data_IF_969863061526
#
_entry.id   IF_969863061526
#
_cell.length_a   1.000
_cell.length_b   1.000
_cell.length_c   1.000
_cell.angle_alpha   90.00
_cell.angle_beta   90.00
_cell.angle_gamma   90.00
#
_symmetry.space_group_name_H-M   'P 1'
#
loop_
_entity.id
_entity.type
_entity.pdbx_description
1 polymer ?
#
# COMPACT_ATOMS: atom_id res chain seq x y z
N UNK A 1 24.71 -38.11 23.50
CA UNK A 1 23.17 -37.67 23.48
C UNK A 1 23.39 -36.34 23.53
N UNK A 2 23.31 -36.22 22.09
CA UNK A 2 22.27 -34.49 21.81
C UNK A 2 21.30 -34.94 20.88
N UNK A 3 20.12 -34.44 20.97
CA UNK A 3 18.61 -34.68 20.48
C UNK A 3 18.90 -33.56 19.45
N UNK A 4 18.76 -33.79 18.17
CA UNK A 4 18.09 -32.75 17.11
C UNK A 4 16.90 -32.66 17.35
N UNK A 5 16.39 -31.57 17.87
CA UNK A 5 14.79 -31.01 17.66
C UNK A 5 14.76 -30.82 15.95
N UNK A 6 14.32 -31.92 15.46
CA UNK A 6 14.11 -31.34 13.97
C UNK A 6 12.43 -30.33 14.24
N UNK A 7 12.19 -29.28 14.28
CA UNK A 7 11.06 -28.75 13.58
C UNK A 7 10.76 -28.69 12.21
N UNK A 8 9.42 -29.59 12.52
CA UNK A 8 8.61 -29.56 11.24
C UNK A 8 8.25 -28.62 11.09
N UNK A 9 8.55 -27.37 9.83
CA UNK A 9 8.00 -26.54 9.18
C UNK A 9 6.78 -27.41 8.92
N UNK A 10 5.58 -26.92 9.19
CA UNK A 10 4.49 -27.33 8.40
C UNK A 10 4.47 -26.15 7.08
N UNK A 11 4.39 -27.00 5.68
CA UNK A 11 4.27 -26.29 4.58
C UNK A 11 3.28 -26.11 4.77
N UNK A 12 2.70 -24.89 4.63
CA UNK A 12 1.32 -24.63 4.68
C UNK A 12 1.46 -24.50 2.95
N UNK A 13 0.87 -25.31 2.04
CA UNK A 13 0.00 -25.96 0.77
C UNK A 13 -0.15 -24.17 0.27
N UNK A 14 0.23 -23.57 -0.61
CA UNK A 14 -0.68 -22.15 -1.17
C UNK A 14 -2.06 -23.18 -1.69
N UNK A 15 -3.00 -22.47 -0.91
CA UNK A 15 -4.31 -23.08 -2.01
C UNK A 15 -4.51 -21.88 -2.45
N UNK A 16 -4.57 -21.90 -3.89
CA UNK A 16 -5.34 -20.91 -5.33
C UNK A 16 -6.76 -20.11 -4.49
N UNK A 17 -6.65 -18.99 -4.89
CA UNK A 17 -7.73 -18.22 -4.12
C UNK A 17 -9.14 -18.71 -4.58
N UNK A 18 -9.89 -18.87 -3.62
CA UNK A 18 -11.65 -19.76 -3.99
C UNK A 18 -12.12 -18.54 -4.58
N UNK A 19 -12.62 -18.36 -5.46
CA UNK A 19 -13.54 -17.22 -6.03
C UNK A 19 -14.95 -17.44 -5.79
N UNK A 20 -15.38 -18.73 -6.32
CA UNK A 20 -16.89 -19.97 -6.24
C UNK A 20 -17.20 -19.36 -4.80
N UNK A 21 -18.72 -19.24 -5.31
CA UNK A 21 -19.50 -18.42 -4.01
C UNK A 21 -19.68 -17.35 -3.87
N UNK A 22 -18.46 -16.47 -4.33
CA UNK A 22 -18.62 -14.63 -3.46
C UNK A 22 -20.14 -13.58 -3.63
N UNK A 23 -20.24 -13.68 -2.82
CA UNK A 23 -21.19 -12.38 -2.62
C UNK A 23 -20.78 -11.15 -2.66
N UNK A 24 -20.34 -10.94 -3.44
CA UNK A 24 -19.40 -9.42 -4.01
C UNK A 24 -19.83 -8.44 -3.54
N UNK A 25 -21.28 -8.26 -3.78
CA UNK A 25 -22.23 -7.20 -3.94
C UNK A 25 -22.56 -6.94 -2.74
N UNK A 26 -21.89 -7.52 -1.20
CA UNK A 26 -22.05 -7.32 0.08
C UNK A 26 -21.15 -6.34 0.16
N UNK A 27 -20.43 -6.36 -0.29
CA UNK A 27 -18.80 -5.63 0.34
C UNK A 27 -18.71 -4.38 -1.00
N UNK A 28 -18.93 -5.13 -2.45
CA UNK A 28 -18.28 -4.05 -3.29
C UNK A 28 -19.86 -3.87 -4.66
N UNK A 29 -19.85 -2.54 -4.69
CA UNK A 29 -20.61 -1.77 -5.83
C UNK A 29 -19.64 -1.97 -7.10
N UNK A 30 -20.12 -1.55 -8.22
CA UNK A 30 -19.80 -1.35 -9.32
C UNK A 30 -18.50 -0.63 -9.55
N UNK A 31 -17.87 -0.94 -10.35
CA UNK A 31 -16.37 -0.35 -10.95
C UNK A 31 -16.60 1.20 -11.92
N UNK A 32 -16.56 2.11 -11.35
CA UNK A 32 -16.65 3.00 -12.06
C UNK A 32 -15.07 3.82 -12.50
N UNK A 33 -15.03 4.63 -13.67
CA UNK A 33 -14.05 4.64 -14.12
C UNK A 33 -14.21 6.51 -13.97
N UNK A 34 -13.26 7.19 -12.66
CA UNK A 34 -13.60 8.75 -12.51
C UNK A 34 -12.47 9.28 -13.49
N UNK A 35 -11.93 9.23 -14.16
CA UNK A 35 -10.75 9.77 -14.60
C UNK A 35 -9.65 9.00 -15.08
N UNK A 36 -9.05 9.60 -16.81
CA UNK A 36 -8.42 8.74 -17.30
C UNK A 36 -6.71 9.61 -17.45
N UNK A 37 -6.13 9.39 -17.42
CA UNK A 37 -4.46 10.10 -17.47
C UNK A 37 -3.99 9.90 -19.39
N UNK A 38 -3.97 10.66 -19.91
CA UNK A 38 -3.55 11.28 -21.67
C UNK A 38 -2.38 10.56 -21.49
N UNK A 39 -1.39 10.53 -20.82
CA UNK A 39 -0.21 10.85 -21.56
C UNK A 39 0.39 9.85 -21.64
N UNK A 40 1.82 9.59 -22.78
CA UNK A 40 1.79 8.17 -23.51
C UNK A 40 2.90 7.09 -22.40
N UNK A 41 3.00 7.34 -21.96
CA UNK A 41 3.92 6.54 -20.60
C UNK A 41 3.10 6.87 -19.08
N UNK A 42 2.08 6.08 -18.71
CA UNK A 42 1.54 5.93 -17.45
C UNK A 42 1.93 4.92 -16.45
N UNK A 43 1.75 5.07 -15.64
CA UNK A 43 1.84 4.31 -14.29
C UNK A 43 1.23 4.74 -12.88
N UNK A 44 0.02 4.53 -12.39
CA UNK A 44 -0.97 5.62 -11.56
C UNK A 44 -1.04 4.40 -10.20
N UNK A 45 -0.65 5.68 -9.16
CA UNK A 45 -0.01 4.48 -7.95
C UNK A 45 -0.66 5.67 -6.29
N UNK A 46 -0.58 5.40 -5.56
CA UNK A 46 -0.38 6.13 -4.30
C UNK A 46 -2.01 7.17 -4.46
N UNK A 47 -3.15 6.87 -4.77
CA UNK A 47 -3.98 7.47 -4.55
C UNK A 47 -4.49 7.50 -3.00
N UNK A 48 -5.12 8.96 -2.48
CA UNK A 48 -4.78 9.46 -1.06
C UNK A 48 -6.16 10.36 -1.21
N UNK A 49 -7.03 10.54 -0.39
CA UNK A 49 -7.64 11.65 -0.44
C UNK A 49 -7.87 12.72 0.88
N UNK A 50 -8.02 13.78 0.22
CA UNK A 50 -7.85 15.11 1.46
C UNK A 50 -8.97 15.35 1.86
N UNK A 51 -9.29 16.33 3.06
CA UNK A 51 -10.10 16.13 3.64
C UNK A 51 -11.38 17.40 3.14
N UNK A 52 -11.04 18.40 1.99
CA UNK A 52 -11.89 19.26 1.26
C UNK A 52 -12.67 17.89 0.27
N UNK A 53 -12.02 16.69 -0.04
CA UNK A 53 -12.29 15.89 -0.36
C UNK A 53 -11.73 15.33 -2.21
N UNK A 54 -10.92 16.49 -2.44
CA UNK A 54 -9.88 16.18 -3.54
C UNK A 54 -9.23 14.75 -3.43
N UNK A 55 -8.92 13.94 -4.44
CA UNK A 55 -8.30 12.86 -4.51
C UNK A 55 -6.86 13.01 -4.56
N UNK A 56 -5.71 12.83 -4.80
CA UNK A 56 -4.57 12.91 -4.89
C UNK A 56 -3.98 11.62 -5.49
N UNK A 57 -2.92 11.60 -6.70
CA UNK A 57 -2.88 10.33 -7.16
C UNK A 57 -1.34 10.65 -7.95
N UNK A 58 -0.95 9.49 -8.10
CA UNK A 58 0.78 9.76 -8.90
C UNK A 58 1.07 9.45 -10.36
N UNK A 59 1.25 9.59 -11.31
CA UNK A 59 1.75 9.17 -12.47
C UNK A 59 3.12 9.74 -13.30
N UNK A 60 3.51 8.87 -14.07
CA UNK A 60 5.05 8.72 -14.19
C UNK A 60 5.36 10.34 -14.78
N UNK A 61 5.63 10.96 -13.30
CA UNK A 61 6.43 12.49 -13.51
C UNK A 61 5.62 13.65 -13.21
N UNK A 62 4.66 12.84 -12.32
CA UNK A 62 3.71 13.93 -12.48
C UNK A 62 2.55 13.64 -11.15
N UNK A 63 2.10 15.10 -10.46
CA UNK A 63 1.48 14.34 -8.93
C UNK A 63 0.50 14.94 -9.61
N UNK A 64 -1.23 13.99 -9.67
CA UNK A 64 -2.43 14.63 -9.99
C UNK A 64 -3.10 14.88 -8.74
N UNK A 65 -4.29 15.74 -9.37
CA UNK A 65 -5.69 15.81 -8.35
C UNK A 65 -6.85 16.01 -9.25
N UNK A 66 -7.90 15.31 -8.66
CA UNK A 66 -8.98 15.29 -9.22
C UNK A 66 -9.99 15.24 -7.96
N UNK A 67 -10.85 16.17 -8.78
CA UNK A 67 -11.86 16.60 -7.70
C UNK A 67 -12.98 15.89 -7.97
N UNK A 68 -13.86 14.83 -7.41
CA UNK A 68 -14.95 14.07 -7.18
C UNK A 68 -16.28 15.18 -7.74
N UNK A 69 -16.53 16.32 -7.12
CA UNK A 69 -17.61 17.07 -7.42
C UNK A 69 -17.49 17.79 -9.10
N UNK A 70 -16.11 18.21 -8.95
CA UNK A 70 -16.32 18.81 -10.75
C UNK A 70 -15.98 17.63 -11.67
N UNK A 71 -15.80 16.60 -11.57
CA UNK A 71 -15.18 15.68 -12.38
C UNK A 71 -13.56 16.10 -13.19
N UNK A 72 -12.85 17.40 -12.73
CA UNK A 72 -12.00 17.19 -13.12
C UNK A 72 -10.18 16.96 -12.64
N UNK A 73 -9.47 16.37 -13.70
CA UNK A 73 -8.37 15.85 -13.05
C UNK A 73 -7.46 16.95 -13.76
N UNK A 74 -6.46 17.43 -12.42
CA UNK A 74 -5.49 18.16 -12.93
C UNK A 74 -3.85 17.52 -12.42
N UNK A 75 -2.72 18.55 -13.06
CA UNK A 75 -1.43 18.45 -12.51
C UNK A 75 -1.53 19.29 -11.57
N UNK A 76 -1.29 18.48 -9.81
CA UNK A 76 -0.91 19.14 -8.62
C UNK A 76 0.86 19.75 -8.77
N UNK A 77 1.35 18.49 -9.22
CA UNK A 77 2.90 18.95 -8.93
C UNK A 77 3.87 18.37 -10.05
N UNK A 78 4.49 18.90 -10.80
CA UNK A 78 5.35 18.36 -12.11
C UNK A 78 6.69 19.07 -11.70
N UNK A 79 7.99 18.41 -11.95
CA UNK A 79 8.03 16.98 -11.68
C UNK A 79 7.63 16.42 -10.18
N UNK A 80 7.62 15.68 -10.16
CA UNK A 80 7.29 14.83 -9.29
C UNK A 80 8.06 12.63 -9.47
N UNK A 81 8.08 12.61 -7.70
CA UNK A 81 8.85 11.30 -8.18
C UNK A 81 7.94 10.58 -7.02
N UNK A 82 6.87 11.02 -6.83
CA UNK A 82 6.14 10.56 -5.54
C UNK A 82 5.60 9.13 -6.04
N UNK A 83 4.87 8.15 -5.15
CA UNK A 83 4.42 6.85 -5.15
C UNK A 83 3.18 6.97 -4.31
N UNK A 84 3.81 6.03 -3.37
CA UNK A 84 3.20 5.99 -2.24
C UNK A 84 1.98 6.84 -1.24
N UNK A 85 1.27 7.03 -0.83
CA UNK A 85 0.74 8.93 -0.60
C UNK A 85 -0.68 8.53 0.70
N UNK A 86 -0.52 8.97 1.40
CA UNK A 86 -1.56 9.10 2.10
C UNK A 86 -1.59 10.86 2.92
N UNK A 87 -2.79 11.09 3.91
CA UNK A 87 -2.90 12.01 4.90
C UNK A 87 -2.94 11.71 6.16
N UNK A 88 -2.51 12.64 6.87
CA UNK A 88 -2.52 12.22 8.16
C UNK A 88 -2.94 13.24 9.01
N UNK A 89 -3.58 12.85 10.51
CA UNK A 89 -4.72 13.38 11.26
C UNK A 89 -4.63 14.80 11.14
N UNK A 90 -3.21 15.99 10.72
CA UNK A 90 -3.98 16.91 10.71
C UNK A 90 -3.85 17.48 9.20
N UNK A 91 -4.21 16.65 8.30
CA UNK A 91 -4.71 16.46 6.72
C UNK A 91 -3.28 17.13 5.96
N UNK A 92 -2.37 17.17 6.10
CA UNK A 92 -0.75 17.15 5.16
C UNK A 92 -0.90 16.14 4.42
N UNK A 93 -0.33 16.09 3.18
CA UNK A 93 -0.01 14.93 2.35
C UNK A 93 1.42 14.78 2.86
N UNK A 94 1.44 13.24 2.89
CA UNK A 94 2.80 12.50 3.16
C UNK A 94 3.20 11.46 1.85
N UNK A 95 4.09 11.37 1.51
CA UNK A 95 4.39 11.01 0.24
C UNK A 95 5.50 9.73 0.93
N UNK A 96 5.70 8.62 0.38
CA UNK A 96 7.24 7.88 -0.51
C UNK A 96 7.53 8.66 -1.97
N UNK A 97 8.86 8.98 -2.04
CA UNK A 97 9.53 9.96 -3.07
C UNK A 97 10.68 8.58 -3.89
N UNK A 98 10.60 9.07 -4.80
CA UNK A 98 11.94 8.54 -5.99
C UNK A 98 12.06 6.95 -5.78
N UNK A 99 11.10 6.00 -6.02
CA UNK A 99 10.81 4.59 -6.64
C UNK A 99 12.51 4.04 -6.90
N UNK A 100 11.69 2.68 -7.01
CA UNK A 100 12.82 1.43 -7.46
C UNK A 100 14.08 2.40 -8.20
N UNK A 101 15.34 2.07 -7.39
CA UNK A 101 16.51 2.13 -7.89
C UNK A 101 17.07 3.74 -8.14
N UNK A 102 16.38 4.37 -6.86
CA UNK A 102 17.12 5.62 -7.38
C UNK A 102 16.73 5.87 -5.65
N UNK A 103 17.66 6.67 -4.73
CA UNK A 103 17.88 7.75 -3.58
C UNK A 103 15.98 7.88 -3.44
N UNK A 104 15.34 7.30 -2.61
CA UNK A 104 14.38 7.37 -2.16
C UNK A 104 14.13 8.61 -0.84
N UNK A 105 13.02 8.72 -0.21
CA UNK A 105 12.52 10.02 0.52
C UNK A 105 11.47 9.80 1.22
N UNK A 106 10.92 10.42 2.25
CA UNK A 106 9.92 10.42 2.84
C UNK A 106 9.63 12.17 3.34
N UNK A 107 8.41 12.48 2.12
CA UNK A 107 8.22 13.63 2.26
C UNK A 107 6.78 14.39 3.14
N UNK A 108 6.97 15.58 3.19
CA UNK A 108 5.44 16.01 3.28
C UNK A 108 5.12 17.09 2.31
N UNK A 109 3.84 17.52 2.04
CA UNK A 109 3.74 18.45 0.91
C UNK A 109 2.85 19.49 1.55
N UNK A 110 3.32 20.57 1.27
CA UNK A 110 2.33 21.51 1.25
C UNK A 110 1.22 22.21 -0.02
N UNK A 111 -0.09 21.88 0.84
CA UNK A 111 -1.37 21.77 -0.27
C UNK A 111 -1.18 22.91 -1.34
N UNK A 112 -0.75 24.07 -0.29
CA UNK A 112 -1.34 25.35 -0.75
C UNK A 112 0.21 25.96 -1.97
N UNK A 113 1.33 25.53 -1.43
CA UNK A 113 2.52 26.02 -2.14
C UNK A 113 3.18 25.12 -2.86
N UNK A 114 2.59 23.67 -2.85
CA UNK A 114 3.26 22.47 -3.52
C UNK A 114 5.16 22.31 -2.96
N UNK A 115 5.25 22.85 -1.49
CA UNK A 115 6.33 22.61 -1.28
C UNK A 115 6.45 21.13 -0.75
N UNK A 116 7.70 21.01 -0.57
CA UNK A 116 8.39 19.65 -0.12
C UNK A 116 9.25 19.79 1.22
N UNK A 117 9.09 19.16 2.06
CA UNK A 117 9.98 19.25 3.26
C UNK A 117 10.44 17.55 3.69
N UNK A 118 11.38 17.35 3.51
CA UNK A 118 12.07 15.84 3.43
C UNK A 118 12.26 15.57 5.27
N UNK A 119 11.32 14.51 5.36
CA UNK A 119 11.31 13.93 7.03
C UNK A 119 13.03 13.14 7.31
N UNK A 120 12.72 12.08 5.60
CA UNK A 120 13.48 11.02 5.95
C UNK A 120 13.84 10.93 4.93
N UNK A 121 14.91 11.06 3.79
CA UNK A 121 16.33 10.34 2.88
C UNK A 121 17.19 9.45 3.62
N UNK A 122 17.42 8.94 4.72
CA UNK A 122 18.92 8.31 5.00
C UNK A 122 18.63 7.39 6.38
N UNK A 123 19.13 6.26 6.90
CA UNK A 123 19.17 5.80 7.70
C UNK A 123 20.82 4.89 8.11
N UNK A 124 21.14 5.20 8.93
CA UNK A 124 22.61 4.31 9.42
C UNK A 124 23.49 4.82 8.22
N UNK A 125 23.86 5.78 8.35
CA UNK A 125 24.63 6.59 7.08
C UNK A 125 24.27 6.61 5.70
N UNK A 126 23.52 6.09 5.76
CA UNK A 126 23.48 5.63 4.28
C UNK A 126 22.15 5.62 3.54
N UNK A 127 22.03 6.29 2.13
CA UNK A 127 20.89 6.58 1.68
C UNK A 127 19.98 5.96 1.77
N UNK A 128 18.53 5.97 1.78
CA UNK A 128 17.07 5.22 1.83
C UNK A 128 17.22 4.77 0.29
N UNK A 129 16.85 3.68 0.03
CA UNK A 129 16.18 3.48 -1.57
C UNK A 129 14.84 4.12 -1.83
N UNK A 130 14.04 3.60 -2.74
CA UNK A 130 13.23 4.21 -3.20
C UNK A 130 12.06 3.74 -2.12
N UNK A 131 11.56 5.15 -1.76
CA UNK A 131 10.57 4.65 -0.94
C UNK A 131 9.07 4.49 -1.89
N UNK A 132 8.74 3.75 -1.25
CA UNK A 132 7.60 2.69 -1.99
C UNK A 132 6.24 3.19 -1.78
N UNK A 133 5.22 2.53 -0.34
CA UNK A 133 4.41 3.00 -0.04
C UNK A 133 4.14 3.05 1.55
N UNK A 134 3.40 4.03 1.99
CA UNK A 134 3.30 4.46 3.73
C UNK A 134 2.07 4.51 4.53
N UNK A 135 1.92 4.24 5.56
CA UNK A 135 0.80 4.03 6.75
C UNK A 135 1.01 4.70 7.97
N UNK A 136 0.50 5.35 8.08
CA UNK A 136 0.30 6.64 9.86
C UNK A 136 -0.85 5.61 10.77
N UNK A 137 0.12 5.45 11.88
CA UNK A 137 -1.33 4.64 12.82
C UNK A 137 -1.43 6.09 13.79
N UNK A 138 -2.81 5.53 15.03
CA UNK A 138 -3.04 6.54 15.56
C UNK A 138 -2.09 7.42 16.77
N UNK A 139 -0.52 6.65 16.98
CA UNK A 139 0.25 8.00 17.73
C UNK A 139 0.70 8.69 16.98
N UNK A 140 0.70 8.72 15.32
CA UNK A 140 1.24 9.64 14.21
C UNK A 140 2.65 8.75 14.00
N UNK A 141 2.71 7.92 14.10
CA UNK A 141 4.30 6.78 13.83
C UNK A 141 3.72 6.40 12.08
N UNK A 142 5.15 7.15 11.40
CA UNK A 142 4.88 6.84 10.18
C UNK A 142 5.83 5.40 9.57
N UNK A 143 4.87 4.63 8.77
CA UNK A 143 6.03 3.52 8.80
C UNK A 143 5.47 3.37 7.18
N UNK A 144 7.17 2.98 6.45
CA UNK A 144 7.22 3.31 5.15
C UNK A 144 7.71 1.78 4.35
N UNK A 145 7.75 1.64 3.39
CA UNK A 145 8.88 0.52 2.53
C UNK A 145 9.69 1.53 2.24
N UNK A 146 10.16 0.49 1.50
CA UNK A 146 11.94 0.79 0.72
C UNK A 146 12.39 0.28 0.32
N UNK A 147 12.30 0.31 -1.16
CA UNK A 147 13.28 -0.66 -1.91
C UNK A 147 14.58 -0.32 -2.26
N UNK A 148 15.61 -1.25 -2.56
CA UNK A 148 16.96 -1.44 -2.98
C UNK A 148 17.48 -2.92 -3.32
N UNK A 149 17.66 -3.01 -4.78
CA UNK A 149 18.75 -4.11 -5.10
C UNK A 149 19.50 -4.17 -4.40
N UNK A 150 20.14 -3.37 -3.30
CA UNK A 150 21.15 -3.69 -2.74
C UNK A 150 20.59 -4.95 -1.63
N UNK A 151 21.58 -6.16 -1.28
CA UNK A 151 21.40 -6.90 -0.37
C UNK A 151 22.69 -7.68 0.58
N UNK A 152 23.53 -6.35 0.57
CA UNK A 152 24.24 -6.42 1.62
C UNK A 152 24.10 -5.45 2.12
N UNK A 153 23.97 -5.44 3.68
CA UNK A 153 23.28 -4.16 5.13
C UNK A 153 25.12 -4.16 5.13
N UNK A 154 26.19 -4.47 4.92
CA UNK A 154 27.34 -3.75 5.20
C UNK A 154 27.73 -2.92 4.33
N UNK A 155 27.35 -3.18 3.08
CA UNK A 155 27.80 -1.91 1.96
C UNK A 155 26.13 -0.98 1.46
N UNK A 156 25.64 -0.85 2.37
CA UNK A 156 23.66 0.37 2.70
C UNK A 156 22.97 -0.52 2.99
N UNK A 157 21.84 0.73 3.05
CA UNK A 157 20.60 0.07 3.37
C UNK A 157 20.17 -1.18 2.06
N UNK A 158 19.43 -1.95 2.52
CA UNK A 158 18.20 -3.22 2.13
C UNK A 158 16.93 -2.71 1.81
N UNK A 159 16.05 -3.58 1.30
CA UNK A 159 15.18 -3.70 1.24
C UNK A 159 14.41 -3.37 2.68
N UNK A 160 13.72 -2.83 3.38
CA UNK A 160 13.00 -2.66 4.41
C UNK A 160 11.73 -2.04 4.85
N UNK A 161 10.98 -1.93 5.97
CA UNK A 161 10.57 -1.39 6.33
C UNK A 161 11.03 -0.60 7.89
N UNK A 162 10.59 0.81 7.42
CA UNK A 162 10.94 1.91 8.82
C UNK A 162 10.23 2.99 9.01
N UNK A 163 10.40 3.26 10.24
CA UNK A 163 9.56 3.58 11.08
C UNK A 163 9.77 5.07 11.54
N UNK A 164 9.02 6.56 10.91
CA UNK A 164 9.65 7.79 12.02
C UNK A 164 8.64 8.08 12.95
N UNK A 165 9.32 8.55 13.96
CA UNK A 165 8.03 8.50 15.20
C UNK A 165 8.34 9.91 14.84
N UNK A 166 7.00 10.76 15.97
CA UNK A 166 6.36 11.72 15.83
C UNK A 166 7.82 13.23 16.58
N UNK A 167 8.96 12.30 17.06
CA UNK A 167 10.05 13.34 17.31
C UNK A 167 10.84 13.90 16.16
N UNK A 168 10.95 12.76 15.09
CA UNK A 168 11.01 13.21 14.02
C UNK A 168 12.57 11.59 13.66
N UNK A 169 12.76 10.90 14.95
CA UNK A 169 13.61 9.76 15.00
C UNK A 169 13.18 8.30 14.06
N UNK A 170 14.05 8.01 12.76
CA UNK A 170 13.86 6.42 12.12
C UNK A 170 14.11 5.63 12.87
N UNK A 171 13.45 4.28 12.92
CA UNK A 171 14.21 3.36 13.22
C UNK A 171 13.43 2.31 12.02
N UNK A 172 14.68 1.32 12.08
CA UNK A 172 14.71 0.30 11.17
C UNK A 172 13.68 -1.21 11.42
N UNK A 173 12.62 -1.58 11.54
CA UNK A 173 11.90 -2.51 11.92
C UNK A 173 11.55 -3.65 11.83
N UNK A 174 11.74 -3.64 10.13
CA UNK A 174 11.76 -5.17 9.62
C UNK A 174 13.10 -4.77 8.02
N UNK A 175 13.59 -5.84 7.46
CA UNK A 175 14.81 -6.04 6.41
C UNK A 175 14.50 -7.02 5.98
N UNK A 176 15.55 -7.54 4.44
CA UNK A 176 15.66 -8.04 3.95
C UNK A 176 16.95 -8.92 4.92
N UNK A 177 17.04 -10.28 5.19
CA UNK A 177 16.57 -11.26 4.29
C UNK A 177 15.04 -11.78 4.93
N UNK A 178 14.95 -11.07 5.72
CA UNK A 178 13.30 -11.54 6.61
C UNK A 178 12.03 -11.00 5.38
N UNK A 179 12.17 -10.45 4.65
CA UNK A 179 11.14 -9.57 4.00
C UNK A 179 12.07 -9.61 2.60
N UNK A 180 10.72 -10.00 1.84
CA UNK A 180 10.81 -9.76 -0.02
C UNK A 180 10.30 -8.43 -0.63
N UNK A 181 10.71 -7.48 -0.89
CA UNK A 181 10.32 -6.14 -1.47
C UNK A 181 8.89 -5.92 -0.96
N UNK A 182 9.66 -4.87 0.33
CA UNK A 182 8.24 -4.98 0.91
C UNK A 182 7.14 -3.66 -0.41
N UNK A 183 5.95 -3.53 -0.16
CA UNK A 183 4.90 -3.14 -0.83
C UNK A 183 4.20 -1.93 -0.13
N UNK A 184 2.86 -2.29 -0.30
CA UNK A 184 2.17 -1.69 0.70
C UNK A 184 1.75 -2.43 2.15
N UNK A 185 1.08 -1.05 3.13
CA UNK A 185 1.13 -1.45 4.40
C UNK A 185 -0.01 -1.06 5.02
N UNK A 186 0.06 -1.32 6.24
CA UNK A 186 -1.26 -0.56 7.20
C UNK A 186 -1.37 -1.37 8.43
N UNK A 187 -2.12 -0.37 9.06
CA UNK A 187 -2.55 -0.76 10.59
C UNK A 187 -3.94 -1.34 10.66
N UNK A 188 -4.19 -2.04 11.32
CA UNK A 188 -5.62 -2.57 12.27
C UNK A 188 -6.29 -1.57 12.33
N UNK A 189 -7.59 -1.48 12.52
CA UNK A 189 -8.44 -0.10 13.49
C UNK A 189 -8.45 -0.29 14.67
N UNK A 190 -8.36 -1.53 15.28
CA UNK A 190 -7.51 -1.73 16.63
C UNK A 190 -6.25 -1.54 16.85
N UNK A 191 -5.76 -1.20 16.11
CA UNK A 191 -3.74 -0.81 16.31
C UNK A 191 -3.60 -1.95 17.25
N UNK A 192 -3.91 -2.88 16.71
CA UNK A 192 -2.89 -4.15 16.90
C UNK A 192 -1.78 -5.04 16.24
N UNK A 193 -2.35 -4.63 14.91
CA UNK A 193 -2.00 -5.85 13.94
C UNK A 193 -1.35 -4.56 12.85
N UNK A 194 0.05 -4.90 12.57
CA UNK A 194 0.33 -4.21 11.55
C UNK A 194 0.77 -5.37 10.24
N UNK A 195 0.11 -4.87 9.47
CA UNK A 195 0.50 -5.64 7.67
C UNK A 195 1.22 -5.19 6.61
N UNK A 196 2.04 -5.87 5.87
CA UNK A 196 3.04 -5.89 4.79
C UNK A 196 3.08 -6.89 3.67
N UNK A 197 2.38 -6.31 2.51
CA UNK A 197 2.65 -7.55 1.27
C UNK A 197 4.33 -7.30 1.18
N UNK A 198 4.45 -8.76 0.79
CA UNK A 198 5.61 -8.94 -0.14
C UNK A 198 5.38 -8.65 -1.68
N UNK A 199 6.38 -8.31 -2.32
CA UNK A 199 5.55 -8.28 -3.66
C UNK A 199 6.71 -8.61 -4.56
N UNK A 200 7.78 -9.34 -4.44
CA UNK A 200 8.76 -10.21 -5.39
C UNK A 200 7.96 -11.09 -6.33
N UNK A 201 8.20 -10.80 -8.05
CA UNK A 201 7.62 -11.07 -9.11
C UNK A 201 8.60 -12.50 -9.16
N UNK A 202 10.44 -12.53 -8.65
CA UNK A 202 10.91 -13.61 -8.90
C UNK A 202 10.79 -14.89 -8.37
N UNK A 203 11.47 -15.83 -9.25
CA UNK A 203 11.05 -17.35 -9.14
C UNK A 203 11.74 -17.79 -7.11
N UNK A 204 10.79 -18.23 -6.89
CA UNK A 204 11.46 -18.88 -5.57
C UNK A 204 10.95 -17.62 -4.36
N UNK A 205 10.36 -16.19 -5.07
CA UNK A 205 10.36 -15.69 -3.82
C UNK A 205 8.60 -15.10 -3.42
N UNK A 206 8.57 -14.62 -2.03
CA UNK A 206 7.24 -14.66 -1.48
C UNK A 206 6.80 -13.19 -2.16
N UNK A 207 4.97 -14.26 -2.24
CA UNK A 207 4.04 -13.55 -2.33
C UNK A 207 3.09 -12.88 -1.37
N UNK A 208 3.57 -12.97 -0.63
CA UNK A 208 2.37 -12.75 0.70
C UNK A 208 1.86 -11.63 1.15
N UNK A 209 0.97 -11.26 1.41
CA UNK A 209 0.00 -10.73 3.02
C UNK A 209 0.95 -10.89 3.97
N UNK A 210 1.46 -10.65 4.84
CA UNK A 210 1.84 -10.90 5.75
C UNK A 210 1.31 -9.81 6.83
N UNK A 211 1.03 -11.03 8.17
CA UNK A 211 0.32 -9.61 9.42
C UNK A 211 1.55 -9.70 10.74
N UNK A 212 1.39 -8.77 11.33
CA UNK A 212 2.32 -8.84 12.55
C UNK A 212 1.57 -8.19 14.06
N UNK A 213 1.82 -8.90 14.93
CA UNK A 213 1.31 -8.18 16.14
C UNK A 213 1.98 -6.84 16.25
N UNK A 214 1.23 -5.84 16.52
CA UNK A 214 2.14 -4.26 16.39
C UNK A 214 1.97 -3.63 17.94
N UNK A 215 2.99 -3.71 18.15
CA UNK A 215 3.89 -3.01 20.22
C UNK A 215 3.51 -1.63 20.38
N UNK A 216 2.88 -2.00 21.52
CA UNK A 216 2.75 -0.62 21.61
C UNK A 216 4.21 0.66 21.54
N UNK A 217 5.29 0.34 21.63
CA UNK A 217 6.16 0.71 21.05
C UNK A 217 6.79 0.79 19.58
N UNK A 218 5.53 0.47 19.00
CA UNK A 218 5.76 0.07 17.00
C UNK A 218 6.48 -0.55 17.00
N UNK A 219 7.46 -1.61 17.40
CA UNK A 219 7.91 -2.42 16.29
C UNK A 219 6.88 -3.48 16.31
N UNK A 220 7.33 -5.05 15.68
CA UNK A 220 6.09 -5.74 15.05
C UNK A 220 7.12 -7.10 15.62
N UNK A 221 5.75 -7.71 16.27
CA UNK A 221 6.18 -9.68 16.28
C UNK A 221 5.56 -10.63 16.03
N UNK A 222 5.63 -11.63 16.22
CA UNK A 222 4.90 -12.78 15.81
C UNK A 222 4.18 -12.45 14.15
N UNK A 223 5.11 -12.86 13.38
CA UNK A 223 4.68 -12.55 11.84
C UNK A 223 4.00 -14.32 11.65
N UNK A 224 3.11 -13.94 11.06
CA UNK A 224 1.88 -14.77 10.16
C UNK A 224 1.86 -14.21 8.92
N UNK A 225 1.34 -15.47 7.80
CA UNK A 225 1.64 -15.50 6.37
C UNK A 225 0.03 -15.50 6.28
N UNK A 226 -0.69 -14.22 6.22
CA UNK A 226 -1.98 -14.01 6.34
C UNK A 226 -2.85 -15.08 4.54
N UNK A 227 -2.29 -14.36 3.69
CA UNK A 227 -2.80 -14.63 2.39
C UNK A 227 -1.27 -14.90 1.61
N UNK A 228 -0.90 -16.59 1.11
CA UNK A 228 0.04 -16.58 -0.02
C UNK A 228 -0.98 -16.44 -1.41
N UNK A 229 -0.17 -15.56 -2.66
CA UNK A 229 -0.89 -15.20 -3.72
C UNK A 229 0.18 -15.78 -4.93
N UNK A 230 1.05 -16.78 -4.03
CA UNK A 230 1.65 -17.80 -5.45
C UNK A 230 0.71 -18.68 -5.92
N UNK A 231 1.35 -19.10 -6.92
CA UNK A 231 2.08 -18.58 -8.14
C UNK A 231 1.57 -17.23 -8.98
N UNK A 232 0.41 -17.23 -8.39
CA UNK A 232 0.04 -15.63 -8.92
C UNK A 232 0.71 -14.36 -8.81
N UNK A 233 0.35 -13.30 -9.39
CA UNK A 233 0.96 -11.41 -8.88
C UNK A 233 0.49 -11.39 -7.75
N UNK A 234 1.48 -11.02 -6.39
CA UNK A 234 0.96 -10.51 -5.37
C UNK A 234 0.04 -9.01 -5.13
N UNK A 235 -0.61 -8.91 -3.94
CA UNK A 235 -0.39 -7.69 -3.77
C UNK A 235 0.14 -6.67 -4.31
N UNK A 236 -0.32 -5.46 -4.58
CA UNK A 236 0.67 -4.14 -4.49
C UNK A 236 0.38 -3.14 -3.14
N UNK A 237 -0.55 -2.11 -3.22
CA UNK A 237 -0.99 -1.25 -2.23
C UNK A 237 -2.18 -1.78 -1.60
N UNK A 238 -2.48 -1.48 -0.06
CA UNK A 238 -3.72 -1.98 0.40
C UNK A 238 -4.17 -1.08 1.22
N UNK A 239 -5.63 -0.90 1.33
CA UNK A 239 -5.97 0.10 2.59
C UNK A 239 -7.02 -1.38 3.24
N UNK A 240 -7.75 -0.47 4.96
CA UNK A 240 -8.34 -1.16 5.86
C UNK A 240 -9.85 -0.76 5.60
N UNK A 241 -11.05 -1.36 5.93
CA UNK A 241 -12.29 -0.70 6.66
C UNK A 241 -12.50 -0.40 7.97
N UNK A 242 -13.94 -0.05 8.19
CA UNK A 242 -13.78 -0.13 9.65
C UNK A 242 -13.66 -1.33 10.34
N UNK A 243 -14.09 -2.37 9.99
CA UNK A 243 -14.25 -3.98 10.51
C UNK A 243 -12.84 -4.61 9.98
N UNK A 244 -12.01 -3.84 10.02
CA UNK A 244 -10.48 -4.66 9.53
C UNK A 244 -10.26 -4.98 8.55
N UNK A 245 -11.62 -5.20 7.28
CA UNK A 245 -11.05 -6.22 6.58
C UNK A 245 -9.73 -5.33 5.46
N UNK A 246 -9.30 -6.07 5.07
CA UNK A 246 -8.06 -5.63 4.04
C UNK A 246 -9.00 -5.40 2.41
N UNK A 247 -8.46 -4.72 1.96
CA UNK A 247 -8.99 -3.76 0.68
C UNK A 247 -7.74 -3.90 -0.56
N UNK A 248 -7.72 -5.13 -1.14
CA UNK A 248 -6.08 -5.14 -2.30
C UNK A 248 -6.05 -5.21 -3.61
N UNK A 249 -5.06 -4.67 -3.93
CA UNK A 249 -4.88 -4.30 -5.49
C UNK A 249 -4.23 -5.50 -5.83
N UNK A 250 -4.50 -6.18 -6.46
CA UNK A 250 -3.67 -7.35 -6.94
C UNK A 250 -3.85 -8.26 -8.74
N UNK A 251 -3.36 -8.82 -8.97
CA UNK A 251 -3.52 -9.97 -10.13
C UNK A 251 -3.15 -9.43 -11.18
N UNK A 252 -3.23 -10.01 -12.23
CA UNK A 252 -2.84 -9.93 -13.94
C UNK A 252 -3.52 -9.91 -15.10
N UNK A 253 -3.74 -8.97 -15.73
CA UNK A 253 -4.79 -9.65 -16.98
C UNK A 253 -3.83 -10.03 -18.04
N UNK A 254 -2.39 -9.96 -17.99
CA UNK A 254 -1.19 -10.42 -18.83
C UNK A 254 -0.61 -10.79 -18.30
N UNK A 255 0.64 -12.01 -18.63
CA UNK A 255 1.82 -11.79 -18.19
C UNK A 255 2.76 -11.03 -18.16
N UNK A 256 3.58 -10.75 -17.30
CA UNK A 256 4.98 -9.35 -17.32
C UNK A 256 6.10 -9.71 -17.74
N UNK A 257 6.49 -11.36 -17.84
CA UNK A 257 8.12 -11.94 -17.99
C UNK A 257 8.76 -11.98 -16.66
N UNK A 258 7.80 -12.21 -15.66
CA UNK A 258 8.19 -12.60 -14.32
C UNK A 258 7.72 -13.90 -14.27
N UNK A 259 8.02 -14.28 -12.77
CA UNK A 259 7.70 -15.71 -12.27
C UNK A 259 6.11 -15.80 -11.53
N UNK A 260 5.43 -15.10 -12.04
CA UNK A 260 3.95 -14.43 -11.79
C UNK A 260 2.88 -14.81 -12.88
N UNK A 261 2.08 -15.69 -12.45
CA UNK A 261 1.33 -16.79 -13.20
C UNK A 261 0.00 -15.48 -13.04
N UNK A 262 -1.03 -15.85 -14.01
CA UNK A 262 -3.00 -15.78 -13.85
C UNK A 262 -3.72 -16.04 -12.94
N UNK A 263 -3.29 -16.81 -11.84
CA UNK A 263 -3.63 -17.75 -10.80
C UNK A 263 -4.61 -16.29 -9.79
N UNK A 264 -3.75 -14.81 -9.82
CA UNK A 264 -4.28 -14.56 -9.07
C UNK A 264 -5.47 -12.90 -10.39
N UNK A 265 -6.79 -13.09 -9.91
CA UNK A 265 -7.61 -12.74 -11.10
C UNK A 265 -7.41 -11.14 -10.52
N UNK A 266 -7.30 -10.20 -11.46
CA UNK A 266 -7.06 -8.99 -11.47
C UNK A 266 -7.84 -7.91 -11.22
N UNK A 267 -7.62 -7.40 -9.91
CA UNK A 267 -8.93 -6.26 -9.38
C UNK A 267 -8.32 -6.38 -7.90
N UNK A 268 -9.53 -5.54 -7.63
CA UNK A 268 -9.56 -5.28 -6.08
C UNK A 268 -10.18 -6.88 -5.39
N UNK A 269 -9.52 -7.38 -4.13
CA UNK A 269 -9.87 -8.12 -3.51
C UNK A 269 -9.98 -7.55 -1.94
N UNK A 270 -10.93 -8.30 -1.22
CA UNK A 270 -11.38 -7.91 0.31
C UNK A 270 -10.87 -9.01 0.67
N UNK A 271 -10.36 -9.24 1.79
CA UNK A 271 -9.87 -10.38 2.86
C UNK A 271 -10.10 -10.07 4.04
N UNK A 272 -10.95 -10.92 5.10
CA UNK A 272 -11.26 -10.79 6.03
C UNK A 272 -10.10 -10.63 7.18
N UNK A 273 -9.85 -9.94 8.30
CA UNK A 273 -9.00 -9.91 9.36
C UNK A 273 -7.97 -11.12 9.41
N UNK A 274 -8.69 -12.47 8.78
CA UNK A 274 -8.50 -14.13 8.93
C UNK A 274 -7.71 -14.37 7.58
N UNK A 275 -7.74 -13.38 6.81
CA UNK A 275 -7.36 -14.09 5.49
C UNK A 275 -8.20 -14.88 4.42
N UNK A 276 -9.68 -14.54 4.49
CA UNK A 276 -10.63 -15.46 3.68
C UNK A 276 -10.91 -14.24 2.76
N UNK A 277 -10.70 -14.61 1.72
CA UNK A 277 -11.64 -13.87 0.83
C UNK A 277 -12.78 -13.57 0.96
N UNK A 278 -13.31 -12.46 0.82
CA UNK A 278 -14.66 -12.23 0.93
C UNK A 278 -15.74 -11.62 -0.13
N UNK A 279 -14.71 -11.08 -1.20
CA UNK A 279 -15.40 -10.23 -2.12
C UNK A 279 -13.91 -10.32 -2.84
N UNK A 280 -14.44 -9.93 -4.30
CA UNK A 280 -13.73 -9.83 -5.55
C UNK A 280 -14.55 -8.70 -6.33
N UNK A 281 -13.51 -7.87 -7.18
CA UNK A 281 -14.35 -7.04 -8.72
C UNK A 281 -13.42 -6.77 -9.59
N UNK A 282 -13.32 -7.10 -10.62
CA UNK A 282 -12.40 -7.27 -11.91
C UNK A 282 -12.39 -5.42 -12.12
N UNK A 283 -10.88 -4.95 -12.70
CA UNK A 283 -10.78 -3.79 -12.87
C UNK A 283 -10.65 -4.06 -14.31
N UNK A 284 -10.61 -2.84 -15.79
CA UNK A 284 -11.20 -2.33 -17.04
C UNK A 284 -9.82 -3.21 -17.43
N UNK A 285 -8.12 -2.56 -17.03
CA UNK A 285 -7.42 -2.66 -17.42
C UNK A 285 -5.98 -3.58 -16.62
N UNK A 286 -5.16 -3.47 -17.12
CA UNK A 286 -3.76 -4.17 -16.55
C UNK A 286 -3.50 -2.72 -16.06
N UNK A 287 -2.72 -2.74 -14.63
CA UNK A 287 -2.14 -2.55 -13.77
C UNK A 287 -2.52 -1.92 -12.42
N UNK A 288 -3.63 -3.00 -12.05
CA UNK A 288 -3.99 -2.46 -10.32
C UNK A 288 -2.74 -2.11 -9.76
N UNK A 289 -2.73 -0.88 -8.93
CA UNK A 289 -1.36 -1.05 -8.21
C UNK A 289 -2.14 -0.50 -6.61
N UNK A 290 -3.07 0.40 -6.47
CA UNK A 290 -2.86 0.57 -4.98
C UNK A 290 -4.63 1.60 -4.62
N UNK A 291 -4.98 1.76 -3.41
CA UNK A 291 -6.36 2.35 -3.72
C UNK A 291 -6.44 2.86 -1.68
N UNK A 292 -7.41 3.94 -1.52
CA UNK A 292 -7.95 4.75 -0.68
C UNK A 292 -9.20 4.77 -0.47
N UNK A 293 -9.71 4.42 0.38
CA UNK A 293 -11.18 5.26 1.03
C UNK A 293 -10.92 6.69 0.87
N UNK A 294 -12.35 7.54 0.95
CA UNK A 294 -12.94 8.84 0.60
C UNK A 294 -14.05 8.65 0.20
N UNK A 295 -15.09 10.02 -0.43
CA UNK A 295 -16.30 10.41 0.09
C UNK A 295 -16.95 10.72 1.53
N UNK A 296 -17.77 11.78 1.66
CA UNK A 296 -17.39 12.10 2.98
C UNK A 296 -18.29 11.11 4.17
N UNK A 297 -18.47 9.98 4.01
CA UNK A 297 -18.70 8.62 4.35
C UNK A 297 -18.38 7.70 4.22
N UNK A 298 -17.13 8.35 4.22
CA UNK A 298 -15.61 7.10 3.74
C UNK A 298 -16.33 5.75 2.98
N UNK A 299 -17.14 5.71 2.97
CA UNK A 299 -17.63 4.64 1.63
C UNK A 299 -17.38 4.57 0.03
N UNK A 300 -16.39 4.93 -0.12
CA UNK A 300 -15.48 5.35 -1.76
C UNK A 300 -14.35 5.17 -2.00
N UNK A 301 -13.92 3.61 -2.10
CA UNK A 301 -13.09 3.33 -2.31
C UNK A 301 -12.22 3.81 -3.67
N UNK A 302 -11.66 4.82 -3.78
CA UNK A 302 -10.47 4.98 -4.95
C UNK A 302 -9.55 3.94 -5.13
N UNK A 303 -8.88 3.95 -6.92
CA UNK A 303 -8.18 2.52 -7.14
C UNK A 303 -7.25 3.21 -8.12
N UNK A 304 -5.97 3.16 -8.27
CA UNK A 304 -5.22 3.59 -9.33
C UNK A 304 -5.48 2.68 -10.09
N UNK A 305 -5.43 2.17 -11.56
CA UNK A 305 -5.04 1.01 -12.40
C UNK A 305 -4.39 1.44 -13.61
N UNK A 306 -3.34 0.73 -14.11
CA UNK A 306 -2.80 1.16 -15.29
C UNK A 306 -3.14 3.03 -15.62
N UNK A 307 -3.66 3.72 -16.52
CA UNK A 307 -4.35 4.75 -16.90
C UNK A 307 -5.14 5.17 -16.24
N UNK A 308 -5.85 4.64 -15.29
CA UNK A 308 -7.22 5.06 -14.49
C UNK A 308 -7.05 5.48 -13.11
N UNK A 309 -8.03 6.54 -12.68
CA UNK A 309 -8.57 6.30 -11.64
C UNK A 309 -9.56 5.71 -11.42
N UNK A 310 -10.27 4.58 -10.96
CA UNK A 310 -11.27 3.95 -10.66
C UNK A 310 -12.07 4.37 -9.35
N UNK A 311 -13.40 4.35 -8.97
CA UNK A 311 -13.90 4.28 -8.18
C UNK A 311 -14.95 3.06 -7.90
N UNK A 312 -15.23 2.02 -6.32
CA UNK A 312 -15.70 1.63 -6.14
C UNK A 312 -16.52 1.84 -5.05
N UNK A 313 -18.22 1.71 -4.65
CA UNK A 313 -18.65 1.87 -3.41
C UNK A 313 -18.68 0.85 -2.43
N UNK A 314 -18.17 0.92 -1.54
CA UNK A 314 -18.01 -0.19 -0.26
C UNK A 314 -19.05 -0.08 0.63
N UNK A 315 -20.09 -0.55 1.25
CA UNK A 315 -20.90 -1.09 1.98
C UNK A 315 -20.22 -0.81 3.33
N UNK A 316 -19.02 -1.22 3.94
CA UNK A 316 -18.38 -0.57 5.36
C UNK A 316 -17.79 0.15 5.02
N UNK A 317 -17.60 1.24 5.78
CA UNK A 317 -16.70 2.90 5.70
C UNK A 317 -15.43 1.78 6.10
N UNK A 318 -14.10 2.79 5.21
CA UNK A 318 -12.78 3.11 5.50
C UNK A 318 -12.48 3.28 6.76
N UNK A 319 -11.27 2.72 7.49
CA UNK A 319 -11.11 3.13 8.74
C UNK A 319 -10.57 4.70 8.52
N UNK A 320 -10.97 5.86 9.29
CA UNK A 320 -10.17 7.03 9.41
C UNK A 320 -9.44 7.06 9.65
N UNK A 321 -8.33 7.58 8.92
CA UNK A 321 -7.35 7.82 8.54
C UNK A 321 -7.13 9.14 9.36
N UNK A 322 -8.30 10.20 9.33
CA UNK A 322 -8.41 11.63 9.75
C UNK A 322 -9.45 11.60 9.98
N UNK A 323 -9.97 12.59 11.21
CA UNK A 323 -11.58 12.94 11.25
C UNK A 323 -11.87 14.33 10.75
N UNK A 324 -12.29 14.23 8.85
CA UNK A 324 -12.93 15.58 8.72
C UNK A 324 -14.29 15.77 9.55
N UNK A 325 -13.98 16.50 10.36
CA UNK A 325 -15.01 17.76 10.30
C UNK A 325 -15.04 17.90 11.91
N UNK A 326 -13.62 17.01 12.50
CA UNK A 326 -13.48 17.33 14.34
C UNK A 326 -13.06 18.53 14.11
N UNK A 327 -13.96 19.80 14.71
CA UNK A 327 -13.57 21.15 14.41
C UNK A 327 -12.13 21.47 15.25
N UNK A 328 -11.24 22.02 14.81
CA UNK A 328 -9.82 22.59 15.34
C UNK A 328 -10.39 23.27 16.92
N UNK A 329 -9.97 22.69 17.52
CA UNK A 329 -9.68 23.52 19.07
C UNK A 329 -8.54 23.42 19.60
#
# INVERSE_FOLDING_TARGET
MIRLVSLLALAISASALDYTGLDSAKFLGPVVIEATVTTKKYFTEGPAMSADGEVFFTNTGEFLKFSPKTKRLEVFRKPSTANGSCFDAQGRLMNCEAGDGTNGRVTRTDLQTAKIEVLCDSFGGFPLGGANDLTIDSKGRIYFTSRLANTDPAKGNVNAVYRIDPDGKTSRILAAPEIDMPNGLAVSPDEKTFYLIEADGRAGRARNIRAYDLQPDGSVTNMRVLVDLSPGRSGDGMELDEQGNLYVAAGLHKPRGTSETLDTRPGLHVFSPQGKLLAFVETPEDTVTNCAFGGDDLRTLYITCGKHLLSVRTTIPGQPRYRVGAARK
#
